data_IF_055861578321
#
_entry.id   IF_055861578321
#
_cell.length_a   1.000
_cell.length_b   1.000
_cell.length_c   1.000
_cell.angle_alpha   90.00
_cell.angle_beta   90.00
_cell.angle_gamma   90.00
#
_symmetry.space_group_name_H-M   'P 1'
#
loop_
_entity.id
_entity.type
_entity.pdbx_description
1 polymer ?
#
# COMPACT_ATOMS: atom_id res chain seq x y z
N UNK A 1 -42.51 -23.29 59.69
CA UNK A 1 -43.49 -23.36 58.00
C UNK A 1 -44.19 -22.04 58.25
N UNK A 2 -44.24 -20.88 57.27
CA UNK A 2 -44.60 -19.96 57.30
C UNK A 2 -45.36 -18.82 58.11
N UNK A 3 -44.37 -17.61 58.33
CA UNK A 3 -44.35 -16.07 58.13
C UNK A 3 -45.23 -15.64 58.32
N UNK A 4 -45.02 -14.22 59.16
CA UNK A 4 -45.33 -13.59 60.34
C UNK A 4 -46.34 -12.14 59.13
N UNK A 5 -47.24 -11.38 59.50
CA UNK A 5 -47.53 -10.02 59.90
C UNK A 5 -47.18 -8.78 58.85
N UNK A 6 -48.19 -8.42 58.35
CA UNK A 6 -48.42 -7.19 58.01
C UNK A 6 -47.69 -5.94 58.33
N UNK A 7 -47.44 -4.87 57.24
CA UNK A 7 -46.97 -3.64 56.90
C UNK A 7 -46.57 -2.81 58.32
N UNK A 8 -45.58 -1.90 57.30
CA UNK A 8 -45.65 -0.50 57.66
C UNK A 8 -45.09 0.37 56.26
N UNK A 9 -45.23 1.78 56.40
CA UNK A 9 -44.92 2.25 55.58
C UNK A 9 -44.30 3.89 55.88
N UNK A 10 -43.38 4.44 54.81
CA UNK A 10 -42.93 5.51 54.45
C UNK A 10 -41.00 5.65 54.96
N UNK A 11 -40.13 6.51 54.76
CA UNK A 11 -40.51 7.94 53.71
C UNK A 11 -39.79 7.51 52.81
N UNK A 12 -39.60 8.47 51.46
CA UNK A 12 -38.71 9.20 50.56
C UNK A 12 -37.49 9.84 51.74
N UNK A 13 -36.20 9.77 50.68
CA UNK A 13 -35.27 10.56 51.29
C UNK A 13 -34.21 10.78 49.78
N UNK A 14 -34.11 11.73 49.54
CA UNK A 14 -33.28 12.06 48.28
C UNK A 14 -31.27 12.17 48.93
N UNK A 15 -30.74 11.36 48.53
CA UNK A 15 -29.43 11.54 48.45
C UNK A 15 -28.81 11.41 47.43
N UNK A 16 -28.17 13.14 46.65
CA UNK A 16 -27.45 13.02 46.24
C UNK A 16 -26.73 12.02 45.29
N UNK A 17 -26.41 12.55 43.95
CA UNK A 17 -25.20 12.32 42.71
C UNK A 17 -23.69 12.69 43.23
N UNK A 18 -23.18 11.68 43.04
CA UNK A 18 -21.45 12.06 43.22
C UNK A 18 -20.93 12.11 41.91
N UNK A 19 -20.51 13.12 41.68
CA UNK A 19 -19.51 13.13 40.23
C UNK A 19 -18.73 11.84 40.04
N UNK A 20 -18.43 11.51 39.12
CA UNK A 20 -17.34 10.19 38.55
C UNK A 20 -15.96 10.64 38.13
N UNK A 21 -15.76 12.20 38.73
CA UNK A 21 -14.36 12.58 38.62
C UNK A 21 -13.27 12.16 38.38
N UNK A 22 -13.01 10.95 39.50
CA UNK A 22 -11.89 10.64 40.27
C UNK A 22 -11.17 9.31 39.94
N UNK A 23 -11.82 8.38 38.45
CA UNK A 23 -10.64 7.50 38.36
C UNK A 23 -10.05 6.99 37.33
N UNK A 24 -9.82 8.84 36.41
CA UNK A 24 -8.77 8.53 35.63
C UNK A 24 -7.79 9.21 35.07
N UNK A 25 -6.31 8.86 35.78
CA UNK A 25 -5.54 9.83 35.19
C UNK A 25 -5.83 10.78 34.45
N UNK A 26 -4.91 12.15 34.26
CA UNK A 26 -4.96 13.05 33.38
C UNK A 26 -4.30 12.17 31.87
N UNK A 27 -5.03 11.59 30.96
CA UNK A 27 -4.53 11.59 29.66
C UNK A 27 -4.07 12.56 29.02
N UNK A 28 -2.87 12.65 29.12
CA UNK A 28 -1.77 13.62 28.39
C UNK A 28 -2.40 13.59 26.86
N UNK A 29 -3.15 14.72 26.65
CA UNK A 29 -3.78 14.66 25.13
C UNK A 29 -2.70 14.83 24.35
N UNK A 30 -1.63 15.72 25.07
CA UNK A 30 -0.07 16.30 23.83
C UNK A 30 0.35 14.82 23.05
N UNK A 31 0.73 14.03 23.38
CA UNK A 31 0.74 12.50 22.95
C UNK A 31 0.66 12.18 21.72
N UNK A 32 -0.85 12.47 21.20
CA UNK A 32 -1.29 11.70 20.34
C UNK A 32 -0.85 12.93 19.05
N UNK A 33 0.68 12.93 19.04
CA UNK A 33 1.84 13.61 17.71
C UNK A 33 2.72 12.51 17.18
N UNK A 34 2.56 11.65 17.22
CA UNK A 34 3.39 10.11 16.53
C UNK A 34 2.61 9.57 16.14
N UNK A 35 2.20 9.97 14.39
CA UNK A 35 1.44 8.74 13.67
C UNK A 35 2.36 7.84 13.63
N UNK A 36 1.88 6.79 14.56
CA UNK A 36 2.34 5.16 14.45
C UNK A 36 2.41 4.77 13.33
N UNK A 37 3.42 4.26 12.22
CA UNK A 37 3.96 3.80 11.20
C UNK A 37 3.76 2.34 11.82
N UNK A 38 2.34 1.75 11.64
CA UNK A 38 2.20 0.57 11.92
C UNK A 38 3.06 -0.24 10.70
N UNK A 39 3.73 -0.89 10.48
CA UNK A 39 4.49 -1.74 9.48
C UNK A 39 3.39 -2.65 8.97
N UNK A 40 3.55 -2.88 7.61
CA UNK A 40 3.14 -4.11 7.20
C UNK A 40 3.34 -5.39 8.01
N UNK A 41 2.12 -6.29 8.29
CA UNK A 41 2.21 -6.61 9.04
C UNK A 41 3.10 -8.45 7.91
N UNK A 42 4.57 -8.71 8.71
CA UNK A 42 4.94 -9.37 8.07
C UNK A 42 4.20 -11.13 8.39
N UNK A 43 4.20 -11.35 7.01
CA UNK A 43 3.69 -13.28 6.88
C UNK A 43 4.56 -14.47 7.55
N UNK A 44 6.30 -14.00 7.42
CA UNK A 44 6.80 -14.43 7.88
C UNK A 44 7.50 -14.14 8.94
N UNK A 45 7.25 -14.71 10.22
CA UNK A 45 7.87 -14.79 11.95
C UNK A 45 9.70 -15.20 11.44
N UNK A 46 9.80 -14.93 10.74
CA UNK A 46 11.52 -14.99 10.66
C UNK A 46 12.10 -13.56 11.11
N UNK A 47 12.99 -13.60 11.57
CA UNK A 47 13.75 -12.19 11.97
C UNK A 47 14.54 -11.36 10.47
N UNK A 48 14.23 -10.69 10.37
CA UNK A 48 14.63 -9.55 8.97
C UNK A 48 15.91 -9.91 8.46
N UNK A 49 16.40 -10.39 7.07
CA UNK A 49 18.06 -10.79 7.32
C UNK A 49 18.64 -9.55 7.10
N UNK A 50 20.09 -9.37 7.31
CA UNK A 50 20.82 -7.89 7.65
C UNK A 50 20.52 -7.30 6.22
N UNK A 51 21.10 -6.15 6.61
CA UNK A 51 20.69 -4.70 5.46
C UNK A 51 19.57 -4.41 5.49
N UNK A 52 18.16 -5.06 6.27
CA UNK A 52 17.08 -4.69 6.18
C UNK A 52 16.54 -3.54 6.71
N UNK A 53 17.42 -2.62 7.62
CA UNK A 53 17.34 -1.31 8.46
C UNK A 53 17.28 -0.56 7.57
N UNK A 54 18.21 -0.31 6.66
CA UNK A 54 18.63 0.61 5.26
C UNK A 54 17.61 0.77 4.74
N UNK A 55 16.84 -0.12 4.27
CA UNK A 55 15.56 -0.60 3.33
C UNK A 55 13.68 -0.03 3.88
N UNK A 56 14.10 -0.37 5.39
CA UNK A 56 12.98 -0.49 5.83
C UNK A 56 11.88 0.73 5.97
N UNK A 57 12.60 2.26 6.30
CA UNK A 57 12.09 3.46 5.98
C UNK A 57 11.58 3.83 4.71
N UNK A 58 12.41 3.53 3.70
CA UNK A 58 12.07 3.38 2.13
C UNK A 58 10.71 2.97 2.41
N UNK A 59 10.84 1.67 2.44
CA UNK A 59 9.29 0.26 1.90
C UNK A 59 8.02 0.87 2.58
N UNK A 60 8.11 1.42 4.17
CA UNK A 60 7.23 1.94 4.55
C UNK A 60 6.94 3.34 4.28
N UNK A 61 7.86 4.91 3.13
CA UNK A 61 7.05 5.27 2.83
C UNK A 61 6.62 5.14 1.90
N UNK A 62 6.89 4.23 0.93
CA UNK A 62 6.22 3.41 -0.40
C UNK A 62 4.64 3.06 -0.26
N UNK A 63 4.84 2.31 0.86
CA UNK A 63 3.55 1.54 1.99
C UNK A 63 2.56 2.68 2.35
N UNK A 64 3.16 3.75 2.79
CA UNK A 64 2.22 4.87 3.21
C UNK A 64 1.67 5.35 1.88
N UNK A 65 2.56 5.58 0.81
CA UNK A 65 2.04 6.22 -0.42
C UNK A 65 0.81 5.20 -0.87
N UNK A 66 0.81 3.87 -0.86
CA UNK A 66 -0.01 3.12 -1.29
C UNK A 66 -1.58 2.80 -0.71
N UNK A 67 -1.36 3.31 1.12
CA UNK A 67 -2.42 3.43 1.41
C UNK A 67 -3.45 5.04 1.26
N UNK A 68 -2.30 6.09 1.43
CA UNK A 68 -2.90 7.29 0.89
C UNK A 68 -3.69 7.18 -0.17
N UNK A 69 -3.09 6.53 -1.49
CA UNK A 69 -3.59 6.15 -2.64
C UNK A 69 -4.86 5.27 -2.70
N UNK A 70 -4.95 4.62 -1.63
CA UNK A 70 -6.56 3.37 -1.75
C UNK A 70 -7.66 4.14 -0.94
N UNK A 71 -6.71 5.26 -0.12
CA UNK A 71 -7.99 6.21 0.55
C UNK A 71 -8.53 7.06 -0.22
N UNK A 72 -7.73 7.58 -1.14
CA UNK A 72 -8.31 9.43 -1.90
C UNK A 72 -9.47 8.89 -2.91
N UNK A 73 -10.27 9.82 -2.59
CA UNK A 73 -11.90 9.55 -2.95
C UNK A 73 -12.03 9.90 -4.24
N UNK A 74 -12.75 8.94 -5.13
CA UNK A 74 -12.26 8.67 -6.70
C UNK A 74 -13.28 9.98 -6.99
N UNK A 75 -13.72 11.14 -6.08
CA UNK A 75 -14.37 12.26 -7.02
C UNK A 75 -13.85 13.38 -8.02
N UNK A 76 -14.03 13.52 -9.53
CA UNK A 76 -13.84 13.67 -10.68
C UNK A 76 -12.73 13.27 -11.57
N UNK A 77 -12.72 12.19 -11.16
CA UNK A 77 -11.76 11.13 -11.91
C UNK A 77 -12.47 10.17 -12.79
N UNK A 78 -11.80 10.01 -13.97
CA UNK A 78 -12.05 8.88 -14.73
C UNK A 78 -11.83 7.20 -13.65
N UNK A 79 -12.86 6.19 -13.64
CA UNK A 79 -13.03 5.11 -13.03
C UNK A 79 -11.71 4.43 -13.33
N UNK A 80 -10.99 4.40 -14.58
CA UNK A 80 -9.82 3.66 -14.66
C UNK A 80 -8.62 5.20 -13.91
N UNK A 81 -8.20 6.22 -13.78
CA UNK A 81 -7.53 6.88 -13.28
C UNK A 81 -6.91 6.51 -11.79
N UNK A 82 -8.43 6.68 -11.04
CA UNK A 82 -8.50 6.46 -9.60
C UNK A 82 -7.33 5.09 -9.38
N UNK A 83 -6.96 3.96 -10.29
CA UNK A 83 -6.08 2.96 -10.11
C UNK A 83 -4.77 3.47 -10.19
N UNK A 84 -4.83 4.37 -11.44
CA UNK A 84 -2.85 4.46 -11.87
C UNK A 84 -2.12 5.00 -11.09
N UNK A 85 -2.30 5.37 -9.76
CA UNK A 85 -1.36 5.54 -8.50
C UNK A 85 -1.15 4.56 -8.36
N UNK A 86 -2.00 3.24 -7.86
CA UNK A 86 -1.16 1.76 -7.22
C UNK A 86 -0.41 1.77 -8.22
N UNK A 87 -0.88 1.60 -9.26
CA UNK A 87 0.29 1.09 -10.76
C UNK A 87 1.57 1.66 -10.45
N UNK A 88 1.51 3.26 -10.50
CA UNK A 88 2.71 3.89 -10.29
C UNK A 88 3.67 3.48 -9.26
N UNK A 89 2.83 3.02 -7.89
CA UNK A 89 3.72 2.95 -7.09
C UNK A 89 3.97 1.38 -6.34
N UNK A 90 3.67 1.21 -7.08
CA UNK A 90 3.37 -0.46 -7.08
C UNK A 90 5.30 -0.57 -8.03
N UNK A 91 5.09 -0.04 -9.30
CA UNK A 91 6.23 -0.27 -9.87
C UNK A 91 7.16 0.54 -9.44
N UNK A 92 7.41 1.76 -8.71
CA UNK A 92 8.32 2.14 -8.07
C UNK A 92 8.92 1.25 -6.37
N UNK A 93 8.21 0.82 -6.07
CA UNK A 93 8.65 -0.19 -4.91
C UNK A 93 9.66 -1.47 -5.50
N UNK A 94 8.70 -2.29 -6.63
CA UNK A 94 9.74 -3.20 -7.58
C UNK A 94 10.89 -2.29 -7.86
N UNK A 95 10.91 -1.52 -8.41
CA UNK A 95 12.02 -1.11 -9.17
C UNK A 95 13.20 -0.17 -8.28
N UNK A 96 12.83 0.12 -6.99
CA UNK A 96 13.83 0.01 -6.04
C UNK A 96 14.79 -0.84 -5.39
N UNK A 97 14.10 -1.91 -5.38
CA UNK A 97 14.48 -2.96 -5.08
C UNK A 97 15.56 -3.74 -6.12
N UNK A 98 15.12 -3.80 -7.57
CA UNK A 98 16.05 -4.31 -8.49
C UNK A 98 16.71 -3.96 -8.92
N UNK A 99 17.06 -1.90 -8.57
CA UNK A 99 18.25 -1.31 -8.91
C UNK A 99 19.03 -1.85 -7.40
N UNK A 100 18.69 -1.07 -6.26
CA UNK A 100 19.70 -2.02 -5.03
C UNK A 100 20.04 -2.99 -5.41
N UNK A 101 19.35 -3.78 -6.07
CA UNK A 101 20.14 -6.03 -6.38
C UNK A 101 20.71 -5.54 -7.53
N UNK A 102 20.25 -4.93 -8.33
CA UNK A 102 21.24 -5.35 -9.95
C UNK A 102 22.51 -4.29 -10.52
N UNK A 103 21.65 -2.79 -10.30
CA UNK A 103 22.84 -1.93 -10.24
C UNK A 103 23.59 -1.23 -8.84
N UNK A 104 23.30 -1.34 -7.90
CA UNK A 104 24.28 -1.06 -6.19
C UNK A 104 24.71 -2.15 -5.75
N UNK A 105 24.26 -3.43 -6.11
CA UNK A 105 24.21 -4.50 -5.18
C UNK A 105 24.60 -4.14 -3.54
N UNK A 106 24.13 -3.28 -3.17
CA UNK A 106 24.08 -2.87 -1.71
C UNK A 106 23.55 -4.23 -1.19
N UNK A 107 22.03 -5.35 -1.61
CA UNK A 107 21.45 -5.79 -1.21
C UNK A 107 22.08 -7.70 -0.81
N UNK A 108 21.96 -8.68 0.05
CA UNK A 108 22.24 -9.98 -0.51
C UNK A 108 21.13 -10.70 -1.02
N UNK A 109 21.24 -11.76 -1.30
CA UNK A 109 20.33 -12.47 -2.05
C UNK A 109 19.25 -13.01 -0.96
N UNK A 110 19.89 -12.97 -0.01
CA UNK A 110 18.90 -13.91 0.70
C UNK A 110 17.63 -12.33 1.14
N UNK A 111 18.22 -10.76 1.58
CA UNK A 111 17.26 -10.45 1.76
C UNK A 111 16.20 -10.00 0.61
N UNK A 112 16.97 -10.14 -0.75
CA UNK A 112 16.19 -9.80 -2.11
C UNK A 112 15.19 -11.15 -2.05
N UNK A 113 15.27 -12.42 -1.92
CA UNK A 113 14.25 -12.93 -2.08
C UNK A 113 13.43 -13.10 -0.74
N UNK A 114 13.49 -12.67 0.66
CA UNK A 114 12.82 -12.44 1.73
C UNK A 114 11.91 -11.05 1.19
N UNK A 115 12.20 -10.31 0.27
CA UNK A 115 11.19 -8.75 -0.01
C UNK A 115 10.38 -9.19 -0.93
N UNK A 116 10.87 -10.55 -2.18
CA UNK A 116 9.75 -11.20 -2.91
C UNK A 116 8.74 -12.55 -2.17
N UNK A 117 9.27 -12.68 -0.88
CA UNK A 117 8.34 -13.59 -0.67
C UNK A 117 6.99 -12.57 0.80
N UNK A 118 7.54 -11.57 0.99
CA UNK A 118 6.50 -10.28 1.66
C UNK A 118 5.60 -9.81 0.81
N UNK A 119 6.36 -9.97 -0.48
CA UNK A 119 5.37 -9.45 -1.30
C UNK A 119 5.70 -7.75 -1.73
N UNK A 120 6.89 -7.67 -1.35
CA UNK A 120 7.18 -5.99 -1.25
C UNK A 120 8.15 -5.39 -3.23
N UNK A 121 8.37 -6.68 -3.65
CA UNK A 121 8.23 -6.59 -5.50
C UNK A 121 7.97 -8.08 -6.06
N UNK A 122 7.17 -7.38 -6.97
CA UNK A 122 6.69 -8.43 -7.81
C UNK A 122 7.92 -9.17 -8.73
N UNK A 123 7.79 -10.66 -8.55
CA UNK A 123 8.98 -11.46 -9.53
C UNK A 123 8.77 -11.60 -11.10
N UNK A 124 7.56 -11.72 -11.21
CA UNK A 124 6.74 -11.44 -12.71
C UNK A 124 7.23 -10.68 -13.35
N UNK A 125 7.12 -9.33 -12.70
CA UNK A 125 7.80 -7.51 -13.59
C UNK A 125 9.33 -8.04 -13.67
N UNK A 126 9.74 -8.31 -12.57
CA UNK A 126 11.64 -8.43 -12.25
C UNK A 126 11.97 -9.14 -13.04
N UNK A 127 11.45 -10.61 -13.47
CA UNK A 127 11.98 -10.97 -14.76
C UNK A 127 11.56 -10.31 -15.83
N UNK A 128 10.35 -9.62 -16.17
CA UNK A 128 10.16 -9.19 -17.52
C UNK A 128 11.27 -7.98 -17.68
N UNK A 129 12.02 -7.31 -16.59
CA UNK A 129 12.89 -6.37 -16.80
C UNK A 129 14.23 -6.76 -17.64
N UNK A 130 14.38 -8.07 -17.02
CA UNK A 130 15.86 -9.17 -17.46
C UNK A 130 15.44 -9.04 -19.13
N UNK A 131 14.50 -9.22 -19.39
CA UNK A 131 14.30 -8.94 -21.07
C UNK A 131 14.61 -8.37 -22.09
N UNK A 132 15.22 -8.31 -23.04
CA UNK A 132 15.30 -7.48 -24.20
C UNK A 132 14.48 -6.33 -24.28
N UNK A 133 14.24 -5.44 -24.41
CA UNK A 133 13.07 -4.42 -24.62
C UNK A 133 12.09 -4.46 -23.87
N UNK A 134 12.13 -5.21 -22.52
CA UNK A 134 11.30 -4.80 -21.34
C UNK A 134 11.74 -4.07 -20.14
N UNK A 135 13.13 -3.31 -20.24
CA UNK A 135 13.61 -2.77 -19.21
C UNK A 135 12.83 -1.63 -18.72
N UNK A 136 12.07 -1.26 -19.45
CA UNK A 136 11.44 -0.19 -18.31
C UNK A 136 9.80 -0.34 -18.92
N UNK A 137 9.20 -1.78 -18.78
CA UNK A 137 7.66 -2.29 -18.75
C UNK A 137 7.06 -1.56 -17.30
N UNK A 138 6.03 -1.02 -17.67
CA UNK A 138 5.18 -0.24 -16.83
C UNK A 138 4.65 -1.12 -15.90
N UNK A 139 4.01 -2.33 -16.57
CA UNK A 139 2.53 -3.17 -15.65
C UNK A 139 2.76 -4.73 -16.42
N UNK A 140 2.26 -5.66 -15.99
CA UNK A 140 1.89 -6.84 -16.59
C UNK A 140 1.00 -6.90 -17.41
N UNK A 141 -0.23 -6.69 -16.98
CA UNK A 141 -1.35 -5.82 -17.50
C UNK A 141 -1.11 -5.87 -18.99
N UNK A 142 -0.28 -4.60 -19.11
CA UNK A 142 0.40 -3.81 -20.49
C UNK A 142 0.85 -4.75 -21.69
N UNK A 143 1.51 -6.29 -21.14
CA UNK A 143 1.68 -6.85 -22.14
C UNK A 143 0.73 -8.02 -22.04
N UNK A 144 -0.23 -8.07 -21.11
CA UNK A 144 -1.41 -9.47 -21.57
C UNK A 144 -2.26 -9.30 -22.26
N UNK A 145 -1.78 -9.74 -23.80
CA UNK A 145 -3.09 -9.93 -24.72
C UNK A 145 -4.43 -10.63 -24.24
N UNK A 146 -4.63 -11.22 -23.33
CA UNK A 146 -6.25 -11.55 -22.91
C UNK A 146 -6.73 -10.25 -22.41
N UNK A 147 -5.88 -9.50 -21.86
CA UNK A 147 -6.58 -8.01 -21.43
C UNK A 147 -7.02 -7.25 -22.53
N UNK A 148 -7.00 -7.31 -23.39
CA UNK A 148 -7.76 -6.80 -24.75
C UNK A 148 -8.31 -7.41 -25.89
N UNK A 149 -9.18 -6.38 -26.37
CA UNK A 149 -10.49 -7.20 -27.26
C UNK A 149 -9.68 -7.98 -28.27
N UNK A 150 -8.66 -7.63 -28.72
CA UNK A 150 -8.23 -7.43 -30.55
C UNK A 150 -6.23 -8.40 -30.14
N UNK A 151 -6.65 -9.26 -28.99
CA UNK A 151 -5.53 -10.17 -28.39
C UNK A 151 -4.12 -9.27 -28.72
N UNK A 152 -3.93 -7.62 -28.86
CA UNK A 152 -3.05 -7.14 -28.63
C UNK A 152 -2.55 -6.56 -27.48
N UNK A 153 -0.86 -5.87 -27.40
CA UNK A 153 -0.28 -5.35 -26.27
C UNK A 153 -0.86 -3.67 -26.50
N UNK A 154 -0.93 -3.42 -25.04
CA UNK A 154 -1.44 -1.65 -24.86
C UNK A 154 -0.70 -0.84 -25.86
N UNK A 155 -1.01 0.15 -25.97
CA UNK A 155 -0.65 1.22 -27.15
C UNK A 155 1.00 1.57 -26.48
N UNK A 156 0.72 1.56 -24.94
CA UNK A 156 2.29 1.99 -24.31
C UNK A 156 3.38 1.75 -24.49
N UNK A 157 3.05 0.00 -25.36
CA UNK A 157 4.37 -0.79 -25.85
C UNK A 157 5.02 -0.20 -27.38
N UNK A 158 4.45 0.38 -27.84
CA UNK A 158 4.51 1.03 -29.48
C UNK A 158 5.59 2.61 -28.74
N UNK A 159 6.89 2.35 -30.00
CA UNK A 159 7.71 3.23 -29.48
C UNK A 159 7.22 4.90 -30.25
N UNK A 160 7.73 5.80 -29.41
CA UNK A 160 7.34 7.26 -29.57
C UNK A 160 7.82 7.12 -31.11
N UNK A 161 8.70 7.04 -31.74
CA UNK A 161 9.26 7.28 -33.14
C UNK A 161 7.84 6.87 -34.30
N UNK A 162 6.88 5.37 -34.04
CA UNK A 162 5.93 5.59 -34.78
C UNK A 162 4.29 6.14 -34.76
N UNK A 163 4.45 6.81 -33.47
CA UNK A 163 3.55 7.66 -33.05
C UNK A 163 3.52 9.21 -33.72
N UNK A 164 2.38 9.61 -34.15
CA UNK A 164 2.52 10.93 -34.63
C UNK A 164 2.39 11.65 -33.68
N UNK A 165 3.38 12.60 -34.12
CA UNK A 165 3.93 13.76 -33.03
C UNK A 165 2.97 14.75 -32.32
N UNK A 166 2.46 14.38 -31.15
CA UNK A 166 1.52 15.26 -30.85
C UNK A 166 0.77 14.99 -30.14
N UNK A 167 0.28 13.06 -30.43
CA UNK A 167 -0.66 12.71 -29.56
C UNK A 167 0.18 12.30 -28.09
N UNK A 168 -0.49 12.50 -26.56
CA UNK A 168 -0.67 12.40 -25.69
C UNK A 168 -0.78 10.91 -25.37
N UNK A 169 -0.50 9.81 -24.97
CA UNK A 169 -0.72 8.46 -24.80
C UNK A 169 -1.03 8.56 -23.51
N UNK A 170 -2.09 7.74 -23.22
CA UNK A 170 -2.37 7.36 -21.55
C UNK A 170 -3.34 6.03 -22.02
N UNK A 171 -2.32 5.57 -21.34
CA UNK A 171 -2.63 3.03 -21.11
C UNK A 171 -3.79 3.56 -20.29
N UNK A 172 -5.02 2.75 -20.29
CA UNK A 172 -5.70 2.98 -19.57
C UNK A 172 -5.64 2.50 -18.15
N UNK A 173 -5.15 1.28 -18.69
CA UNK A 173 -4.83 0.39 -17.41
C UNK A 173 -3.49 1.14 -16.11
N UNK A 174 -2.62 1.80 -16.78
CA UNK A 174 -2.07 2.40 -15.60
C UNK A 174 -1.37 3.63 -15.69
N UNK A 175 -2.00 4.67 -16.88
CA UNK A 175 -1.91 6.02 -17.24
C UNK A 175 -0.52 6.21 -17.58
N UNK A 176 0.44 5.37 -18.28
CA UNK A 176 1.80 5.03 -18.51
C UNK A 176 1.99 6.19 -20.24
N UNK A 177 2.69 6.77 -20.06
CA UNK A 177 3.11 7.56 -21.64
C UNK A 177 4.12 6.90 -22.09
N UNK A 178 4.35 5.74 -22.26
CA UNK A 178 4.92 5.04 -23.49
C UNK A 178 6.49 4.20 -22.35
N UNK A 179 6.22 2.88 -22.24
CA UNK A 179 7.07 2.18 -21.87
C UNK A 179 8.48 1.52 -22.24
N UNK A 180 8.42 1.68 -24.17
CA UNK A 180 8.69 1.40 -24.66
C UNK A 180 10.14 2.51 -25.10
N UNK A 181 10.32 3.58 -25.15
CA UNK A 181 11.15 4.99 -25.21
C UNK A 181 10.24 5.75 -26.18
#
# INVERSE_FOLDING_TARGET
MCTKVVACEVPWGSEAQKPIHLIFPPIDLCKLSSGEKMPKVKRSRKAPPDGWELIEPTLDELDQKMREAETEPHEGKRKVESLWPIFRIHHQKTRYIFDLFYKRKAISRELYEYCIKEGYADKNLIAKWKKQGYENLCCLRCIQTRDTNFGTNCICRVPKSKLEVGRIIECTHCGCRGCSG
#
